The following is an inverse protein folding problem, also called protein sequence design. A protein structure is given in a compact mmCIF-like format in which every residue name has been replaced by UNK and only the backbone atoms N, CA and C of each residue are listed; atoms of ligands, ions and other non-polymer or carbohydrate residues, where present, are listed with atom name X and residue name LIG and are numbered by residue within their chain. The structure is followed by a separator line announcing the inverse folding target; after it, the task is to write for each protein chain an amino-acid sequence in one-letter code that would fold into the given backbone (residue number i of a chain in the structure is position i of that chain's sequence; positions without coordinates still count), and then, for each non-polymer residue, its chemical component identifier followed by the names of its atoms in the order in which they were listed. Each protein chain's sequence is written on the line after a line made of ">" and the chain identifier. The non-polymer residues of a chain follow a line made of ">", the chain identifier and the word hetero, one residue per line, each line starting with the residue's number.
data_IF_006641102458
#
_entry.id   IF_006641102458
#
_cell.length_a   1.000
_cell.length_b   1.000
_cell.length_c   1.000
_cell.angle_alpha   90.00
_cell.angle_beta   90.00
_cell.angle_gamma   90.00
#
_symmetry.space_group_name_H-M   'P 1'
#
loop_
_entity.id
_entity.type
_entity.pdbx_description
1 polymer ?
#
# COMPACT_ATOMS: atom_id res chain seq x y z
N UNK A 1 -27.06 14.18 -2.02
CA UNK A 1 -27.02 13.22 -1.44
C UNK A 1 -25.62 13.28 -0.76
N UNK A 2 -25.06 13.43 0.31
CA UNK A 2 -23.63 13.79 1.08
C UNK A 2 -23.36 12.38 1.30
N UNK A 3 -22.27 11.40 0.79
CA UNK A 3 -22.08 10.27 1.56
C UNK A 3 -20.83 10.47 2.68
N UNK A 4 -21.01 10.23 3.36
CA UNK A 4 -19.82 10.15 4.55
C UNK A 4 -18.63 9.77 4.15
N UNK A 5 -17.72 10.27 4.74
CA UNK A 5 -16.05 10.83 4.54
C UNK A 5 -15.64 8.85 4.42
N UNK A 6 -15.66 8.14 5.47
CA UNK A 6 -15.37 7.36 5.28
C UNK A 6 -15.90 6.10 4.19
N UNK A 7 -17.19 6.01 3.31
CA UNK A 7 -18.16 5.82 2.16
C UNK A 7 -17.28 6.09 1.14
N UNK A 8 -16.91 7.75 0.98
CA UNK A 8 -15.94 8.42 -0.25
C UNK A 8 -14.43 7.28 -0.26
N UNK A 9 -13.89 6.94 0.78
CA UNK A 9 -12.60 6.74 0.97
C UNK A 9 -12.29 5.39 0.17
N UNK A 10 -13.58 3.96 0.47
CA UNK A 10 -13.99 2.66 0.26
C UNK A 10 -14.12 2.77 -1.50
N UNK A 11 -14.76 3.77 -2.15
CA UNK A 11 -15.22 4.28 -3.22
C UNK A 11 -14.10 4.23 -4.45
N UNK A 12 -12.92 4.87 -3.65
CA UNK A 12 -11.66 5.73 -4.04
C UNK A 12 -10.85 4.32 -4.36
N UNK A 13 -10.73 3.96 -3.84
CA UNK A 13 -9.86 2.60 -3.99
C UNK A 13 -10.38 2.08 -5.58
N UNK A 14 -11.68 1.61 -5.72
CA UNK A 14 -12.08 1.25 -6.86
C UNK A 14 -11.83 2.14 -8.41
N UNK A 15 -11.84 3.33 -7.97
CA UNK A 15 -11.16 4.00 -9.28
C UNK A 15 -9.81 4.09 -9.66
N UNK A 16 -8.74 4.00 -8.85
CA UNK A 16 -7.81 3.47 -8.98
C UNK A 16 -6.57 2.62 -9.08
N UNK A 17 -7.39 1.54 -9.04
CA UNK A 17 -6.72 0.25 -9.34
C UNK A 17 -7.19 -0.04 -10.50
N UNK A 18 -5.95 -0.34 -11.42
CA UNK A 18 -5.94 -1.23 -12.39
C UNK A 18 -5.41 -2.92 -12.16
N UNK A 19 -6.05 -3.82 -12.50
CA UNK A 19 -5.67 -4.94 -12.34
C UNK A 19 -5.15 -6.02 -13.94
N UNK A 20 -4.46 -7.40 -13.46
CA UNK A 20 -3.83 -7.41 -14.59
C UNK A 20 -2.57 -7.15 -16.03
N UNK A 21 -2.03 -5.94 -15.17
CA UNK A 21 -0.49 -5.19 -15.18
C UNK A 21 0.32 -6.30 -15.50
N UNK A 22 0.66 -7.01 -14.45
CA UNK A 22 1.79 -7.96 -14.31
C UNK A 22 1.59 -9.36 -15.72
N UNK A 23 -0.36 -9.45 -15.83
CA UNK A 23 -0.55 -10.71 -16.76
C UNK A 23 -0.28 -10.21 -17.81
N UNK A 24 -0.43 -8.69 -18.44
CA UNK A 24 -0.45 -8.27 -19.43
C UNK A 24 0.88 -8.26 -20.01
N UNK A 25 1.64 -7.92 -18.99
CA UNK A 25 3.37 -7.75 -19.00
C UNK A 25 3.69 -8.94 -19.38
N UNK A 26 3.63 -10.27 -18.75
CA UNK A 26 3.78 -11.46 -19.22
C UNK A 26 3.75 -11.97 -20.74
N UNK A 27 2.19 -11.76 -20.49
CA UNK A 27 1.78 -11.91 -22.51
C UNK A 27 3.11 -11.64 -23.51
N UNK A 28 3.23 -10.19 -23.05
CA UNK A 28 3.56 -9.10 -23.93
C UNK A 28 5.93 -9.87 -24.21
N UNK A 29 5.69 -9.95 -23.35
CA UNK A 29 7.42 -10.82 -23.31
C UNK A 29 7.31 -11.78 -23.78
N UNK A 30 6.56 -13.10 -23.48
CA UNK A 30 6.59 -14.37 -24.63
C UNK A 30 5.99 -13.25 -26.13
N UNK A 31 5.43 -12.54 -26.70
CA UNK A 31 5.46 -12.01 -27.73
C UNK A 31 6.51 -11.59 -28.33
N UNK A 32 6.52 -10.96 -27.61
CA UNK A 32 8.36 -10.36 -27.93
C UNK A 32 9.45 -11.70 -27.96
N UNK A 33 9.68 -12.82 -27.20
CA UNK A 33 10.32 -13.88 -27.56
C UNK A 33 11.88 -13.84 -26.43
N UNK A 34 11.16 -12.64 -25.57
CA UNK A 34 12.34 -12.69 -24.53
C UNK A 34 13.15 -13.55 -24.11
N UNK A 35 13.78 -13.52 -23.87
CA UNK A 35 14.71 -15.07 -23.35
C UNK A 35 14.82 -15.61 -21.71
N UNK A 36 14.81 -14.12 -21.05
CA UNK A 36 14.20 -14.48 -19.74
C UNK A 36 13.49 -13.28 -18.96
N UNK A 37 12.72 -13.33 -18.21
CA UNK A 37 11.70 -12.70 -17.92
C UNK A 37 11.22 -13.15 -16.52
N UNK A 38 11.63 -12.06 -15.04
CA UNK A 38 11.14 -12.26 -13.98
C UNK A 38 10.33 -11.41 -13.35
N UNK A 39 8.63 -11.59 -13.43
CA UNK A 39 7.71 -10.69 -13.22
C UNK A 39 7.17 -11.34 -11.64
N UNK A 40 7.32 -10.06 -11.03
CA UNK A 40 5.95 -10.25 -9.49
C UNK A 40 4.66 -11.00 -9.67
N UNK A 41 4.52 -11.52 -8.91
CA UNK A 41 2.64 -12.03 -8.36
C UNK A 41 1.59 -11.09 -8.71
N UNK A 42 0.39 -11.46 -10.44
CA UNK A 42 -0.40 -10.46 -10.30
C UNK A 42 -0.96 -9.66 -9.37
N UNK A 43 -0.33 -8.16 -9.73
CA UNK A 43 -0.72 -7.12 -8.92
C UNK A 43 -2.05 -6.26 -9.22
N UNK A 44 -1.99 -5.70 -8.40
CA UNK A 44 -3.32 -4.77 -8.19
C UNK A 44 -2.35 -3.40 -8.16
N UNK A 45 -2.61 -2.43 -9.37
CA UNK A 45 -1.77 -1.55 -9.85
C UNK A 45 -2.72 -0.53 -8.98
N UNK A 46 -1.77 0.58 -8.42
CA UNK A 46 -2.55 1.91 -7.89
C UNK A 46 -1.74 3.44 -8.39
N UNK A 47 -2.63 4.25 -8.61
CA UNK A 47 -2.12 5.40 -8.67
C UNK A 47 -3.03 6.46 -7.95
N UNK A 48 -2.02 7.15 -7.44
CA UNK A 48 -2.30 8.32 -6.86
C UNK A 48 -3.27 9.55 -7.49
N UNK A 49 -4.35 9.70 -6.59
CA UNK A 49 -5.31 10.71 -6.94
C UNK A 49 -5.18 11.97 -6.90
N UNK A 50 -6.09 13.02 -7.00
CA UNK A 50 -6.06 14.04 -6.76
C UNK A 50 -5.61 14.91 -5.86
N UNK A 51 -6.32 14.31 -4.50
CA UNK A 51 -5.89 14.39 -2.86
C UNK A 51 -4.82 14.03 -2.65
N UNK A 52 -4.15 13.09 -3.08
CA UNK A 52 -2.72 13.24 -2.62
C UNK A 52 -1.71 12.72 -3.81
N UNK A 53 -1.81 13.43 -4.60
CA UNK A 53 -0.97 13.64 -6.09
C UNK A 53 0.23 14.32 -5.57
N UNK A 54 0.76 15.01 -4.57
CA UNK A 54 2.07 15.62 -4.12
C UNK A 54 2.53 14.80 -3.05
N UNK A 55 1.99 13.74 -2.33
CA UNK A 55 2.75 12.90 -1.42
C UNK A 55 2.30 11.13 -1.75
N UNK A 56 1.56 11.25 -1.92
CA UNK A 56 0.82 10.01 -2.06
C UNK A 56 2.14 8.52 -2.49
N UNK A 57 2.64 8.82 -3.61
CA UNK A 57 3.72 7.80 -4.28
C UNK A 57 3.57 6.63 -3.09
N UNK A 58 4.46 6.56 -2.57
CA UNK A 58 5.07 6.10 -1.26
C UNK A 58 4.10 5.13 -0.73
N UNK A 59 2.13 5.86 -0.23
CA UNK A 59 1.17 4.93 0.48
C UNK A 59 0.84 4.13 -0.64
N UNK A 60 0.75 4.35 -1.80
CA UNK A 60 0.61 4.12 -3.19
C UNK A 60 1.09 2.38 -3.77
N UNK A 61 2.53 2.76 -3.81
CA UNK A 61 3.29 1.53 -3.68
C UNK A 61 3.36 0.91 -2.49
N UNK A 62 3.18 1.12 -1.03
CA UNK A 62 2.50 0.14 -0.19
C UNK A 62 1.23 -0.21 -0.23
N UNK A 63 0.64 0.16 -1.09
CA UNK A 63 -1.05 -0.38 -1.22
C UNK A 63 -0.63 -1.70 -2.68
N UNK A 64 0.08 -1.83 -3.60
CA UNK A 64 0.70 -2.39 -4.89
C UNK A 64 1.46 -3.65 -4.01
N UNK A 65 2.62 -3.60 -2.84
CA UNK A 65 2.95 -4.57 -2.30
C UNK A 65 1.86 -5.36 -1.41
N UNK A 66 1.23 -4.87 -0.47
CA UNK A 66 -0.02 -5.36 0.38
C UNK A 66 -0.52 -6.54 -1.03
N UNK A 67 -0.93 -5.88 -1.34
CA UNK A 67 -2.00 -6.43 -2.86
C UNK A 67 -0.71 -7.85 -3.56
N UNK A 68 -0.09 -7.76 -3.62
CA UNK A 68 1.37 -8.81 -3.97
C UNK A 68 1.40 -10.28 -2.95
N UNK A 69 1.34 -9.71 -1.31
CA UNK A 69 1.28 -10.09 -0.51
C UNK A 69 -0.05 -11.04 0.03
N UNK A 70 -0.69 -10.47 -0.10
CA UNK A 70 -2.24 -10.93 0.00
C UNK A 70 -2.48 -11.61 -1.15
N UNK A 71 -1.87 -12.16 -2.19
CA UNK A 71 -1.85 -13.51 -3.01
C UNK A 71 -1.68 -14.68 -2.64
N UNK A 72 -0.54 -14.26 -0.94
CA UNK A 72 -0.66 -15.24 -0.28
C UNK A 72 -1.00 -15.73 0.58
N UNK A 73 -1.92 -17.01 1.06
CA UNK A 73 -2.17 -17.35 2.10
C UNK A 73 -1.78 -17.11 3.89
N UNK A 74 -0.25 -17.53 3.49
CA UNK A 74 0.43 -17.18 4.90
C UNK A 74 0.60 -15.71 5.05
N UNK A 75 0.55 -14.79 4.18
CA UNK A 75 0.55 -13.18 4.76
C UNK A 75 -0.99 -12.87 4.76
N UNK A 76 -2.03 -13.65 3.77
CA UNK A 76 -3.31 -12.90 4.02
C UNK A 76 -4.16 -13.15 5.19
N UNK A 77 -3.75 -13.86 6.22
CA UNK A 77 -4.54 -13.72 7.48
C UNK A 77 -4.09 -12.87 8.28
N UNK A 78 -2.47 -13.07 8.02
CA UNK A 78 -1.86 -11.70 9.05
C UNK A 78 -2.07 -10.15 8.65
N UNK A 79 -2.48 -9.85 7.32
CA UNK A 79 -2.48 -8.39 6.81
C UNK A 79 -3.88 -8.26 7.18
N UNK A 80 -4.73 -9.10 7.03
CA UNK A 80 -5.99 -9.16 6.90
C UNK A 80 -7.14 -9.73 8.70
N UNK A 81 -6.01 -9.70 9.35
CA UNK A 81 -6.68 -10.28 11.01
C UNK A 81 -7.11 -8.46 11.51
N UNK A 82 -7.81 -7.90 10.49
CA UNK A 82 -8.75 -6.92 11.26
C UNK A 82 -9.12 -5.47 10.19
N UNK A 83 -8.55 -6.00 8.90
CA UNK A 83 -8.96 -5.17 7.99
C UNK A 83 -9.64 -6.11 6.74
N UNK A 84 -10.73 -5.36 6.16
CA UNK A 84 -11.64 -5.91 4.72
C UNK A 84 -10.81 -4.86 3.12
N UNK A 85 -9.72 -5.63 2.96
CA UNK A 85 -8.94 -5.82 1.73
C UNK A 85 -7.83 -4.62 1.55
N UNK A 86 -7.41 -3.98 0.65
CA UNK A 86 -6.15 -2.89 0.66
C UNK A 86 -6.56 -1.51 1.51
N UNK A 87 -5.79 -1.51 2.24
CA UNK A 87 -5.77 -0.27 3.34
C UNK A 87 -5.95 0.85 2.30
N UNK A 88 -6.41 1.88 2.71
CA UNK A 88 -6.07 3.64 2.51
C UNK A 88 -5.30 4.11 2.78
N UNK A 89 -5.03 5.17 1.98
CA UNK A 89 -3.36 6.13 2.40
C UNK A 89 -3.97 6.41 4.03
N UNK A 90 -5.30 6.90 4.35
CA UNK A 90 -5.17 7.19 5.82
C UNK A 90 -5.25 6.39 7.03
N UNK A 91 -5.29 4.96 6.25
CA UNK A 91 -5.66 3.74 7.02
C UNK A 91 -4.19 3.59 7.45
N UNK A 92 -2.92 3.76 5.97
CA UNK A 92 -1.58 3.04 6.13
C UNK A 92 -1.37 4.39 6.93
N UNK A 93 -1.44 5.42 7.21
CA UNK A 93 -0.83 6.30 7.97
C UNK A 93 -0.92 6.11 9.64
N UNK A 94 -2.52 5.31 9.88
CA UNK A 94 -2.85 5.37 11.80
C UNK A 94 -2.04 3.92 11.61
N UNK A 95 -1.85 2.83 10.73
CA UNK A 95 -1.09 1.60 10.74
C UNK A 95 0.79 2.33 11.40
N UNK A 96 1.05 3.10 10.31
CA UNK A 96 3.09 3.55 10.79
C UNK A 96 2.88 4.19 11.69
N UNK A 97 1.39 5.40 12.55
CA UNK A 97 1.53 5.62 13.69
C UNK A 97 1.75 4.66 15.26
N UNK A 98 0.69 3.48 14.66
CA UNK A 98 0.64 2.48 15.63
C UNK A 98 2.30 1.84 15.36
N UNK A 99 2.73 1.63 14.31
CA UNK A 99 4.20 0.99 14.70
C UNK A 99 5.14 1.91 15.23
N UNK A 100 5.29 3.31 15.05
CA UNK A 100 5.90 4.16 15.93
C UNK A 100 5.05 3.70 17.85
N UNK A 101 4.16 3.70 17.53
CA UNK A 101 3.55 3.57 18.99
C UNK A 101 4.23 1.73 19.45
N UNK A 102 4.54 0.95 19.00
CA UNK A 102 5.03 -0.20 19.59
C UNK A 102 6.29 -0.16 19.43
N UNK A 103 6.95 1.10 18.91
CA UNK A 103 8.25 0.88 19.59
C UNK A 103 9.58 0.75 17.15
N UNK A 104 8.67 0.33 16.78
CA UNK A 104 9.57 0.58 15.18
C UNK A 104 9.66 1.99 14.95
N UNK A 105 10.45 1.96 14.16
CA UNK A 105 11.27 3.62 13.82
C UNK A 105 11.50 4.55 14.23
N UNK A 106 11.40 4.49 15.39
CA UNK A 106 11.50 5.78 16.37
C UNK A 106 12.60 7.13 16.13
N UNK A 107 13.23 6.55 14.96
CA UNK A 107 13.20 8.28 14.50
C UNK A 107 12.84 8.64 13.07
N UNK A 108 11.77 8.08 12.05
CA UNK A 108 10.81 8.41 11.13
C UNK A 108 9.80 9.07 12.10
N UNK A 109 9.53 8.61 12.98
CA UNK A 109 8.73 8.95 14.07
C UNK A 109 9.02 10.32 14.90
N UNK A 110 10.17 10.77 15.30
CA UNK A 110 10.53 11.84 15.00
C UNK A 110 10.47 13.15 14.06
N UNK A 111 11.36 12.65 13.20
CA UNK A 111 11.54 13.08 11.84
C UNK A 111 9.58 14.06 11.29
N UNK A 112 8.78 13.30 11.56
CA UNK A 112 7.67 13.16 10.66
C UNK A 112 7.19 13.54 12.49
N UNK A 113 7.31 14.21 13.51
CA UNK A 113 7.22 14.97 14.44
C UNK A 113 5.51 13.97 14.97
N UNK A 114 5.90 12.69 14.88
CA UNK A 114 4.74 11.87 15.47
C UNK A 114 3.35 11.67 15.08
N UNK A 115 3.42 12.43 13.66
CA UNK A 115 1.91 12.47 13.31
C UNK A 115 1.89 12.24 11.71
N UNK A 116 1.40 11.77 11.08
CA UNK A 116 1.07 11.45 9.41
C UNK A 116 -0.32 11.27 9.34
N UNK A 117 -1.60 10.78 10.17
CA UNK A 117 -2.73 10.95 10.00
C UNK A 117 -3.31 12.41 9.73
N UNK A 118 -4.12 12.58 8.88
CA UNK A 118 -4.97 14.11 8.49
C UNK A 118 -3.74 14.75 7.59
N UNK A 119 -2.32 14.27 6.92
CA UNK A 119 -1.33 15.51 6.83
C UNK A 119 -1.41 14.78 5.58
N UNK A 120 -0.55 15.48 4.86
CA UNK A 120 0.55 15.56 3.39
C UNK A 120 1.89 15.13 3.49
N UNK A 121 2.26 14.81 4.32
CA UNK A 121 3.79 14.32 4.95
C UNK A 121 3.79 13.13 3.60
N UNK A 122 5.05 13.01 3.22
CA UNK A 122 5.63 11.86 2.14
C UNK A 122 5.92 11.02 3.43
N UNK A 123 6.20 9.66 3.19
CA UNK A 123 6.91 8.78 3.84
C UNK A 123 7.91 8.14 3.36
N UNK A 124 9.02 7.16 3.68
CA UNK A 124 10.29 6.68 2.93
C UNK A 124 10.31 5.30 3.25
N UNK A 125 11.14 4.61 2.73
CA UNK A 125 11.70 2.61 2.97
C UNK A 125 11.11 2.42 4.54
N UNK A 126 11.28 3.21 5.12
CA UNK A 126 11.07 2.81 6.87
C UNK A 126 10.14 2.99 7.08
N UNK A 127 8.86 3.94 7.06
CA UNK A 127 7.73 3.86 7.13
C UNK A 127 6.99 2.64 6.55
N UNK A 128 7.94 2.26 5.93
CA UNK A 128 7.17 0.90 5.02
C UNK A 128 7.18 -0.27 5.55
N UNK A 129 8.88 -0.45 6.35
CA UNK A 129 9.57 -1.14 7.37
C UNK A 129 8.44 -1.39 8.17
N UNK A 130 8.73 -0.01 8.95
CA UNK A 130 8.23 -0.23 10.02
C UNK A 130 6.48 -0.83 10.26
N UNK A 131 5.82 -0.75 8.92
CA UNK A 131 4.36 -0.88 8.53
C UNK A 131 4.02 -2.44 8.92
N UNK A 132 5.28 -2.73 7.96
CA UNK A 132 5.63 -4.52 7.52
C UNK A 132 6.16 -5.04 8.93
N UNK A 133 6.76 -4.73 9.70
CA UNK A 133 7.19 -4.94 11.09
C UNK A 133 5.84 -5.04 11.98
N UNK A 134 5.41 -4.15 12.43
CA UNK A 134 4.22 -4.45 13.25
C UNK A 134 3.34 -5.66 12.71
N UNK A 135 3.06 -6.13 11.45
CA UNK A 135 2.45 -7.60 11.02
C UNK A 135 3.68 -8.52 10.59
N UNK A 136 4.88 -8.22 11.43
CA UNK A 136 5.62 -9.73 11.72
C UNK A 136 6.11 -10.23 10.45
N UNK A 137 6.22 -9.39 9.06
CA UNK A 137 6.41 -9.47 7.89
C UNK A 137 7.91 -9.12 7.83
N UNK A 138 9.10 -10.01 7.45
CA UNK A 138 10.19 -9.67 7.17
C UNK A 138 10.56 -9.35 5.74
#
# INVERSE_FOLDING_TARGET
>A
MMFPLHERINAENRMHFVRGVASKLRLLCVLAKAQEVNVCSPILYSSVAKFDFTYGCCYRNLQMMISCLAARSDFYEVLFDGFVGIPTVPKIQTIIEKAWGEGFDSCGRSELKGTLVHTSKWIGPEEVLAFFALFRIN
#
